data_IF_623428899277
#
_entry.id   IF_623428899277
#
_cell.length_a   1.000
_cell.length_b   1.000
_cell.length_c   1.000
_cell.angle_alpha   90.00
_cell.angle_beta   90.00
_cell.angle_gamma   90.00
#
_symmetry.space_group_name_H-M   'P 1'
#
loop_
_entity.id
_entity.type
_entity.pdbx_description
1 polymer ?
#
# COMPACT_ATOMS: atom_id res chain seq x y z
N UNK A 1 0.16 -3.43 -26.61
CA UNK A 1 -0.61 -3.05 -25.72
C UNK A 1 -1.94 -2.90 -26.08
N UNK A 2 -2.74 -3.65 -24.65
CA UNK A 2 -4.28 -3.47 -24.62
C UNK A 2 -4.86 -2.82 -24.91
N UNK A 3 -6.25 -2.92 -25.55
CA UNK A 3 -7.21 -1.67 -26.29
C UNK A 3 -7.50 -0.92 -24.82
N UNK A 4 -7.78 -0.91 -23.88
CA UNK A 4 -8.29 -0.13 -22.90
C UNK A 4 -7.46 0.91 -22.70
N UNK A 5 -5.91 -0.02 -22.62
CA UNK A 5 -4.91 1.05 -22.05
C UNK A 5 -3.86 2.24 -23.04
N UNK A 6 -4.54 1.69 -24.20
CA UNK A 6 -4.55 2.76 -25.53
C UNK A 6 -5.36 3.89 -25.45
N UNK A 7 -6.62 2.93 -25.22
CA UNK A 7 -8.05 4.30 -25.09
C UNK A 7 -7.58 5.18 -23.77
N UNK A 8 -7.49 4.76 -22.21
CA UNK A 8 -6.89 5.56 -21.57
C UNK A 8 -5.72 6.53 -21.64
N UNK A 9 -4.56 5.95 -22.60
CA UNK A 9 -3.58 7.05 -23.11
C UNK A 9 -4.21 7.97 -24.06
N UNK A 10 -5.22 7.78 -24.38
CA UNK A 10 -5.84 8.37 -25.72
C UNK A 10 -6.51 9.62 -25.10
N UNK A 11 -7.06 9.33 -24.07
CA UNK A 11 -7.88 10.28 -22.96
C UNK A 11 -7.03 11.03 -22.45
N UNK A 12 -5.65 10.77 -22.04
CA UNK A 12 -5.13 11.65 -21.30
C UNK A 12 -4.22 12.22 -21.76
N UNK A 13 -3.89 12.02 -22.96
CA UNK A 13 -3.24 13.04 -23.93
C UNK A 13 -4.57 13.95 -24.26
N UNK A 14 -5.39 14.09 -25.03
CA UNK A 14 -6.53 14.43 -25.28
C UNK A 14 -7.16 15.57 -24.14
N UNK A 15 -7.06 15.59 -22.79
CA UNK A 15 -7.45 16.31 -21.84
C UNK A 15 -6.43 17.30 -21.98
N UNK A 16 -4.97 16.60 -22.05
CA UNK A 16 -3.91 18.09 -21.76
C UNK A 16 -3.68 18.85 -23.22
N UNK A 17 -3.91 17.77 -24.36
CA UNK A 17 -4.02 19.19 -25.72
C UNK A 17 -5.43 19.52 -25.76
N UNK A 18 -5.74 19.75 -24.96
CA UNK A 18 -7.53 19.93 -25.50
C UNK A 18 -8.06 19.25 -26.86
N UNK A 19 -8.00 18.30 -26.83
CA UNK A 19 -8.53 17.05 -28.21
C UNK A 19 -9.40 16.59 -27.80
N UNK A 20 -10.03 16.10 -28.91
CA UNK A 20 -11.22 15.07 -29.09
C UNK A 20 -10.14 13.74 -28.91
N UNK A 21 -10.47 12.42 -28.34
CA UNK A 21 -9.57 11.51 -27.69
C UNK A 21 -9.59 10.44 -29.10
N UNK A 22 -10.93 10.51 -30.22
CA UNK A 22 -11.48 10.12 -31.80
C UNK A 22 -9.66 10.39 -32.61
N UNK A 23 -9.63 11.92 -31.90
CA UNK A 23 -8.11 12.05 -33.25
C UNK A 23 -6.83 11.26 -32.65
N UNK A 24 -6.62 10.90 -31.76
CA UNK A 24 -5.67 10.67 -31.37
C UNK A 24 -5.14 9.14 -31.08
N UNK A 25 -6.31 8.51 -30.44
CA UNK A 25 -6.54 6.93 -30.95
C UNK A 25 -5.96 6.05 -31.98
N UNK A 26 -6.81 6.83 -32.89
CA UNK A 26 -6.19 5.64 -34.08
C UNK A 26 -4.46 6.00 -34.84
N UNK A 27 -4.20 6.87 -34.04
CA UNK A 27 -2.28 7.17 -34.14
C UNK A 27 -1.81 6.06 -32.89
N UNK A 28 -2.36 6.18 -32.17
CA UNK A 28 -1.66 5.02 -31.26
C UNK A 28 -2.03 3.78 -31.40
N UNK A 29 -3.30 3.19 -32.02
CA UNK A 29 -3.27 1.70 -32.70
C UNK A 29 -2.14 1.36 -33.49
N UNK A 30 -1.69 2.18 -34.48
CA UNK A 30 -0.98 2.24 -35.17
C UNK A 30 0.52 1.82 -34.90
N UNK A 31 1.03 2.57 -33.99
CA UNK A 31 1.79 2.90 -33.21
C UNK A 31 2.20 1.27 -32.37
N UNK A 32 1.22 0.91 -31.90
CA UNK A 32 1.69 -0.24 -31.17
C UNK A 32 1.24 -1.61 -32.09
N UNK A 33 0.46 -1.38 -33.45
CA UNK A 33 0.01 -2.44 -34.01
C UNK A 33 1.32 -3.63 -34.00
N UNK A 34 2.54 -3.52 -34.23
CA UNK A 34 3.43 -4.43 -34.13
C UNK A 34 4.60 -4.50 -32.60
N UNK A 35 3.96 -4.04 -31.82
CA UNK A 35 4.47 -3.67 -30.58
C UNK A 35 4.15 -4.69 -28.76
N UNK A 36 3.94 -5.38 -28.36
CA UNK A 36 3.70 -5.75 -27.77
C UNK A 36 4.53 -5.17 -26.09
N UNK A 37 3.30 -4.84 -25.32
CA UNK A 37 4.07 -4.27 -23.57
C UNK A 37 3.12 -5.16 -22.36
N UNK A 38 4.21 -5.54 -21.45
CA UNK A 38 3.36 -5.55 -20.24
C UNK A 38 3.58 -4.27 -19.66
N UNK A 39 2.48 -4.19 -18.91
CA UNK A 39 1.96 -2.79 -18.09
C UNK A 39 1.83 -3.51 -16.21
N UNK A 40 2.48 -2.74 -15.58
CA UNK A 40 2.45 -3.11 -14.22
C UNK A 40 2.16 -1.44 -13.93
N UNK A 41 1.40 -1.89 -13.02
CA UNK A 41 0.54 -0.39 -12.31
C UNK A 41 0.77 -0.09 -10.57
N UNK A 42 0.32 0.89 -10.19
CA UNK A 42 0.71 1.01 -8.76
C UNK A 42 -0.02 0.12 -8.02
N UNK A 43 -1.50 -0.34 -8.34
CA UNK A 43 -2.17 -1.51 -7.78
C UNK A 43 -1.57 -2.82 -7.93
N UNK A 44 -0.66 -3.15 -8.68
CA UNK A 44 -0.05 -4.42 -8.54
C UNK A 44 1.56 -4.32 -7.25
N UNK A 45 1.95 -2.73 -6.57
CA UNK A 45 2.68 -2.82 -5.83
C UNK A 45 1.63 -3.05 -4.64
N UNK A 46 0.72 -2.80 -4.64
CA UNK A 46 -0.40 -3.04 -3.56
C UNK A 46 -0.97 -3.82 -3.15
N UNK A 47 -1.00 -4.77 -4.36
CA UNK A 47 -0.98 -6.97 -4.06
C UNK A 47 0.30 -6.96 -3.63
N UNK A 48 1.10 -6.78 -4.39
CA UNK A 48 2.39 -7.36 -3.81
C UNK A 48 2.84 -7.11 -2.51
N UNK A 49 2.88 -5.93 -1.58
CA UNK A 49 3.17 -5.53 -0.30
C UNK A 49 2.19 -6.23 0.22
N UNK A 50 0.84 -6.30 0.13
CA UNK A 50 0.01 -6.99 1.34
C UNK A 50 0.26 -8.07 0.95
N UNK A 51 0.82 -8.81 0.08
CA UNK A 51 0.70 -10.91 0.17
C UNK A 51 1.80 -10.73 1.02
N UNK A 52 3.09 -9.84 1.02
CA UNK A 52 4.22 -10.04 2.40
C UNK A 52 3.79 -9.54 3.53
N UNK A 53 2.99 -8.72 4.05
CA UNK A 53 2.10 -8.14 5.33
C UNK A 53 2.86 -7.07 5.11
N UNK A 54 2.97 -5.70 3.88
CA UNK A 54 3.47 -4.58 4.40
C UNK A 54 2.22 -3.66 4.01
N UNK A 55 2.32 -2.39 4.15
CA UNK A 55 1.69 -1.47 3.12
C UNK A 55 2.52 -0.21 2.91
N UNK A 56 2.22 0.35 1.63
CA UNK A 56 2.73 1.45 0.71
C UNK A 56 1.99 2.64 0.67
N UNK A 57 2.77 3.81 0.74
CA UNK A 57 1.91 5.22 0.16
C UNK A 57 1.99 4.96 -1.16
N UNK A 58 0.67 5.43 -2.24
CA UNK A 58 0.87 5.90 -3.30
C UNK A 58 2.42 6.56 -3.69
N UNK A 59 3.11 7.43 -3.25
CA UNK A 59 4.29 7.84 -3.84
C UNK A 59 5.41 6.56 -3.50
N UNK A 60 5.57 5.84 -3.10
CA UNK A 60 6.50 5.00 -2.31
C UNK A 60 6.01 4.06 -3.61
N UNK A 61 4.78 3.76 -3.67
CA UNK A 61 4.64 2.54 -4.86
C UNK A 61 4.79 2.81 -6.24
N UNK A 62 4.87 4.09 -6.43
CA UNK A 62 5.62 4.80 -7.79
C UNK A 62 7.02 4.97 -7.96
N UNK A 63 7.36 4.68 -6.91
CA UNK A 63 9.30 5.01 -6.59
C UNK A 63 9.47 4.00 -6.51
N UNK A 64 8.68 2.55 -6.27
CA UNK A 64 9.03 1.18 -6.19
C UNK A 64 8.97 0.58 -7.76
N UNK A 65 8.01 0.80 -8.27
CA UNK A 65 7.84 0.68 -10.04
C UNK A 65 9.00 1.35 -10.60
N UNK A 66 9.33 2.40 -10.28
CA UNK A 66 10.40 2.97 -10.98
C UNK A 66 11.63 2.39 -10.82
N UNK A 67 11.71 2.01 -9.85
CA UNK A 67 13.03 1.39 -8.77
C UNK A 67 13.42 0.10 -9.93
N UNK A 68 12.02 -1.01 -9.73
CA UNK A 68 11.99 -2.39 -10.83
C UNK A 68 12.23 -1.89 -12.02
N UNK A 69 11.72 -1.10 -12.79
CA UNK A 69 11.87 -0.60 -14.30
C UNK A 69 13.65 -0.47 -14.48
N UNK A 70 13.94 0.50 -13.48
CA UNK A 70 15.64 0.73 -13.49
C UNK A 70 16.52 -0.39 -14.15
N UNK A 71 16.04 -1.10 -12.81
CA UNK A 71 17.01 -2.45 -12.40
C UNK A 71 16.48 -3.73 -12.76
N UNK A 72 15.46 -4.18 -13.33
CA UNK A 72 14.59 -5.49 -13.85
C UNK A 72 16.64 -5.69 -15.12
N UNK A 73 16.20 -7.48 -15.57
CA UNK A 73 17.07 -7.87 -16.72
C UNK A 73 16.35 -7.94 -17.62
N UNK A 74 16.34 -7.59 -18.67
CA UNK A 74 15.25 -7.46 -20.45
C UNK A 74 15.78 -8.94 -20.80
N UNK A 75 16.18 -10.04 -19.69
CA UNK A 75 16.15 -11.51 -20.41
C UNK A 75 15.35 -12.14 -19.73
N UNK A 76 14.90 -11.77 -18.37
CA UNK A 76 13.45 -12.31 -18.12
C UNK A 76 12.15 -11.07 -17.65
N UNK A 77 12.36 -10.00 -17.70
CA UNK A 77 11.32 -9.10 -17.95
C UNK A 77 11.06 -8.65 -15.97
N UNK A 78 10.01 -7.74 -15.96
CA UNK A 78 9.35 -7.52 -14.88
C UNK A 78 8.68 -8.91 -14.48
N UNK A 79 8.64 -9.35 -13.36
CA UNK A 79 7.56 -10.46 -12.86
C UNK A 79 7.26 -9.96 -10.95
N UNK A 80 6.57 -10.97 -10.98
CA UNK A 80 5.89 -10.76 -9.17
C UNK A 80 7.19 -10.69 -8.43
N UNK A 81 7.93 -12.00 -8.21
CA UNK A 81 9.49 -11.80 -7.93
C UNK A 81 9.82 -10.59 -8.11
N UNK A 82 9.91 -10.07 -8.76
CA UNK A 82 10.60 -8.22 -9.29
C UNK A 82 9.99 -7.37 -7.91
N UNK A 83 8.22 -7.41 -8.10
CA UNK A 83 7.64 -6.42 -6.87
C UNK A 83 7.99 -6.96 -5.79
N UNK A 84 8.48 -8.32 -5.06
CA UNK A 84 8.29 -9.09 -4.23
C UNK A 84 9.89 -8.25 -3.90
N UNK A 85 10.87 -8.33 -4.69
CA UNK A 85 12.49 -8.40 -3.62
C UNK A 85 12.38 -6.82 -3.75
N UNK A 86 11.84 -5.83 -4.48
CA UNK A 86 11.21 -4.27 -4.73
C UNK A 86 11.04 -3.99 -3.03
N UNK A 87 10.09 -5.06 -2.73
CA UNK A 87 9.45 -4.66 -1.36
C UNK A 87 9.92 -5.29 -0.33
N UNK A 88 11.09 -6.30 -0.73
CA UNK A 88 12.04 -6.92 1.05
C UNK A 88 12.34 -5.83 1.55
N UNK A 89 13.26 -4.65 1.24
CA UNK A 89 14.02 -3.52 2.21
C UNK A 89 13.27 -2.73 1.94
N UNK A 90 12.20 -2.80 1.79
CA UNK A 90 11.33 -1.08 1.52
C UNK A 90 10.25 -1.12 3.49
N UNK A 91 10.47 -0.12 4.16
CA UNK A 91 10.03 0.35 5.37
C UNK A 91 9.56 1.63 5.38
N UNK A 92 7.68 1.35 5.67
CA UNK A 92 7.05 2.45 5.86
C UNK A 92 7.03 2.65 7.65
N UNK A 93 7.32 3.75 7.60
CA UNK A 93 7.45 4.71 9.55
C UNK A 93 6.52 5.13 9.72
N UNK A 94 5.20 4.73 10.35
CA UNK A 94 4.08 5.70 10.52
C UNK A 94 4.20 6.41 11.52
N UNK A 95 5.36 6.40 12.50
CA UNK A 95 5.54 7.48 13.51
C UNK A 95 6.36 8.65 12.90
N UNK A 96 6.92 8.64 11.79
CA UNK A 96 7.43 9.30 10.85
C UNK A 96 6.72 9.97 10.16
N UNK A 97 5.36 9.62 9.79
CA UNK A 97 4.66 10.15 8.62
C UNK A 97 3.49 10.81 9.19
N UNK A 98 3.11 12.52 8.78
CA UNK A 98 2.52 13.12 9.14
C UNK A 98 0.68 12.96 8.95
N UNK A 99 0.07 13.05 10.32
CA UNK A 99 -1.34 12.59 10.52
C UNK A 99 -2.29 12.95 9.17
N UNK A 100 -2.19 13.99 8.44
CA UNK A 100 -2.73 14.13 7.07
C UNK A 100 -2.39 13.52 5.89
N UNK A 101 -1.23 12.50 6.12
CA UNK A 101 -0.71 11.54 5.04
C UNK A 101 -1.42 10.49 5.63
N UNK A 102 -1.74 9.90 6.45
CA UNK A 102 -2.29 8.38 6.98
C UNK A 102 -3.06 8.11 6.36
N UNK A 103 -4.21 8.59 5.23
CA UNK A 103 -5.20 8.51 4.17
C UNK A 103 -4.45 8.01 3.14
N UNK A 104 -2.93 7.90 3.19
CA UNK A 104 -2.55 7.27 1.46
C UNK A 104 -1.75 6.68 2.00
N UNK A 105 -1.88 5.62 2.96
CA UNK A 105 -1.22 4.40 3.34
C UNK A 105 -2.30 3.17 3.06
N UNK A 106 -1.75 2.48 1.72
CA UNK A 106 -2.19 1.28 1.41
C UNK A 106 -1.97 0.43 1.92
N UNK A 107 -2.69 0.12 2.55
CA UNK A 107 -2.92 -1.69 3.29
C UNK A 107 -4.07 -1.86 4.04
N UNK A 108 -4.52 -3.34 4.54
CA UNK A 108 -5.31 -3.68 5.46
C UNK A 108 -5.04 -3.83 6.75
N UNK A 109 -5.38 -2.97 7.62
CA UNK A 109 -5.35 -3.36 9.56
C UNK A 109 -6.09 -3.78 10.09
N UNK A 110 -6.05 -4.43 10.80
CA UNK A 110 -7.06 -5.04 12.37
C UNK A 110 -6.28 -4.42 13.46
N UNK A 111 -7.04 -4.66 14.43
CA UNK A 111 -6.49 -3.80 15.84
C UNK A 111 -7.11 -4.98 16.46
N UNK A 112 -6.68 -5.44 17.76
CA UNK A 112 -6.96 -6.29 18.88
C UNK A 112 -6.14 -5.80 20.11
N UNK A 113 -6.46 -6.48 21.33
CA UNK A 113 -5.63 -6.72 22.90
C UNK A 113 -4.70 -7.68 22.94
N UNK A 114 -3.81 -7.62 23.40
CA UNK A 114 -3.06 -8.32 23.94
C UNK A 114 -3.19 -9.27 25.01
N UNK A 115 -4.20 -9.09 25.62
CA UNK A 115 -4.76 -10.23 26.59
C UNK A 115 -5.89 -11.23 25.14
N UNK A 116 -6.50 -10.25 24.32
CA UNK A 116 -7.51 -11.58 23.60
C UNK A 116 -7.21 -10.67 21.89
N UNK A 117 -6.67 -11.98 21.44
CA UNK A 117 -6.51 -11.89 20.26
C UNK A 117 -7.60 -12.01 19.39
N UNK A 118 -9.25 -12.09 19.65
CA UNK A 118 -10.65 -11.67 18.32
C UNK A 118 -9.87 -10.52 18.05
N UNK A 119 -9.25 -10.43 16.72
CA UNK A 119 -9.02 -8.96 15.96
C UNK A 119 -10.46 -8.84 15.69
N UNK A 120 -10.51 -7.08 14.85
CA UNK A 120 -11.61 -6.59 14.59
C UNK A 120 -10.42 -5.95 13.32
N UNK A 121 -11.39 -6.76 12.00
CA UNK A 121 -10.79 -6.50 10.73
C UNK A 121 -11.45 -5.51 10.26
N UNK A 122 -10.77 -4.31 9.40
CA UNK A 122 -11.67 -3.18 9.14
C UNK A 122 -11.59 -3.56 7.46
N UNK A 123 -12.87 -3.40 6.57
CA UNK A 123 -13.24 -3.63 5.40
C UNK A 123 -13.26 -4.87 5.04
N UNK A 124 -14.57 -5.51 5.04
CA UNK A 124 -15.00 -6.66 4.52
C UNK A 124 -14.82 -6.99 3.24
N UNK A 125 -15.44 -5.94 2.88
CA UNK A 125 -15.65 -5.45 1.16
C UNK A 125 -15.84 -4.48 0.69
N UNK A 126 -15.05 -3.97 -0.57
CA UNK A 126 -14.56 -4.68 -1.97
C UNK A 126 -12.85 -4.28 -1.89
N UNK A 127 -12.86 -3.02 -2.03
CA UNK A 127 -11.62 -2.27 -2.13
C UNK A 127 -10.67 -2.66 -0.93
N UNK A 128 -10.16 -4.13 -1.02
CA UNK A 128 -8.75 -4.38 -0.41
C UNK A 128 -7.61 -3.82 -0.39
N UNK A 129 -7.57 -2.50 -1.19
CA UNK A 129 -6.56 -1.60 -1.88
C UNK A 129 -6.76 -0.27 -1.22
N UNK A 130 -7.83 0.13 -0.33
CA UNK A 130 -8.28 1.79 -0.60
C UNK A 130 -7.53 2.42 1.02
N UNK A 131 -6.74 1.00 1.49
CA UNK A 131 -6.45 1.15 2.65
C UNK A 131 -7.43 1.41 4.16
N UNK A 132 -7.03 1.33 5.03
CA UNK A 132 -7.44 1.31 6.45
C UNK A 132 -7.49 2.02 7.61
N UNK A 133 -6.58 2.16 7.54
CA UNK A 133 -5.12 2.97 8.49
C UNK A 133 -6.10 4.59 9.26
N UNK A 134 -6.56 5.18 8.90
CA UNK A 134 -7.27 6.62 9.59
C UNK A 134 -8.33 5.80 10.76
N UNK A 135 -8.82 5.01 10.59
CA UNK A 135 -10.43 4.13 10.87
C UNK A 135 -9.34 3.03 12.17
N UNK A 136 -8.89 2.28 11.74
CA UNK A 136 -8.35 1.49 12.44
C UNK A 136 -7.40 2.29 13.63
N UNK A 137 -7.03 3.22 13.05
CA UNK A 137 -6.12 4.25 14.08
C UNK A 137 -7.00 4.86 15.32
N UNK A 138 -8.47 5.32 14.81
CA UNK A 138 -9.38 5.74 15.62
C UNK A 138 -9.90 4.72 16.43
N UNK A 139 -9.87 3.48 16.10
CA UNK A 139 -10.52 2.26 16.61
C UNK A 139 -10.04 1.92 17.98
N UNK A 140 -8.25 1.70 17.31
CA UNK A 140 -7.17 1.55 18.47
C UNK A 140 -7.32 2.21 19.79
N UNK A 141 -7.12 3.55 19.19
CA UNK A 141 -6.93 4.73 19.97
C UNK A 141 -8.53 5.20 20.85
N UNK A 142 -9.78 4.49 20.92
CA UNK A 142 -10.80 4.64 21.65
C UNK A 142 -11.01 3.24 22.54
N UNK A 143 -10.35 2.22 21.69
CA UNK A 143 -10.16 0.74 22.65
C UNK A 143 -9.30 0.88 23.91
N UNK A 144 -8.31 1.83 23.67
CA UNK A 144 -6.84 1.98 24.56
C UNK A 144 -8.13 3.18 25.54
N UNK A 145 -8.76 3.76 25.34
CA UNK A 145 -9.55 4.55 26.39
C UNK A 145 -10.69 3.84 27.15
N UNK A 146 -11.39 2.96 26.60
CA UNK A 146 -12.14 2.65 26.84
C UNK A 146 -11.34 1.00 28.28
N UNK A 147 -9.79 0.87 27.54
CA UNK A 147 -9.00 -0.29 28.36
C UNK A 147 -7.55 0.30 28.64
N UNK A 148 -7.73 1.22 29.62
CA UNK A 148 -6.59 2.02 29.75
C UNK A 148 -5.17 1.37 30.56
N UNK A 149 -5.84 0.02 31.71
CA UNK A 149 -4.51 -0.73 31.33
C UNK A 149 -4.33 -1.71 30.57
N UNK A 150 -4.26 -2.07 29.36
CA UNK A 150 -4.87 -3.11 28.78
C UNK A 150 -3.69 -2.48 27.18
N UNK A 151 -2.30 -2.93 26.98
CA UNK A 151 -1.35 -2.37 25.68
C UNK A 151 -2.59 -2.74 24.54
N UNK A 152 -3.04 -1.73 22.97
CA UNK A 152 -3.83 -2.34 22.09
C UNK A 152 -2.55 -2.32 21.08
N UNK A 153 -2.99 -3.26 20.23
CA UNK A 153 -2.18 -3.54 18.92
C UNK A 153 -3.06 -2.94 17.65
N UNK A 154 -1.96 -2.44 16.86
CA UNK A 154 -2.70 -2.37 15.26
C UNK A 154 -1.38 -2.94 14.40
N UNK A 155 -2.09 -3.55 13.57
CA UNK A 155 -1.05 -4.55 12.46
C UNK A 155 -2.26 -4.70 11.62
N UNK A 156 -1.35 -5.58 10.38
CA UNK A 156 -1.61 -5.97 9.16
C UNK A 156 -2.60 -7.15 8.97
N UNK A 157 -4.03 -7.26 8.22
CA UNK A 157 -4.32 -8.90 8.47
C UNK A 157 -3.60 -9.14 7.72
N UNK A 158 -3.01 -9.32 7.23
CA UNK A 158 -1.55 -10.64 6.45
C UNK A 158 -0.52 -10.81 7.12
N UNK A 159 -0.17 -9.64 8.55
CA UNK A 159 0.84 -9.83 8.91
C UNK A 159 0.52 -10.50 10.57
N UNK A 160 1.49 -11.09 11.25
CA UNK A 160 0.97 -12.23 12.59
C UNK A 160 1.39 -11.01 13.47
N UNK A 161 2.40 -10.25 13.51
CA UNK A 161 2.97 -9.30 14.31
C UNK A 161 2.37 -8.00 14.09
N UNK A 162 1.85 -7.07 15.13
CA UNK A 162 1.78 -5.98 15.81
C UNK A 162 2.80 -5.13 14.66
N UNK A 163 2.56 -3.74 14.31
CA UNK A 163 2.82 -2.48 13.33
C UNK A 163 3.03 -1.25 14.65
N UNK A 164 1.77 -1.39 15.47
CA UNK A 164 2.27 -0.13 16.44
C UNK A 164 1.61 -0.64 17.20
N UNK A 165 2.47 -0.51 18.89
CA UNK A 165 1.81 -0.45 20.11
C UNK A 165 0.66 0.53 20.88
N UNK A 166 0.21 0.59 21.02
CA UNK A 166 -0.60 1.81 22.00
C UNK A 166 -1.13 1.56 22.99
N UNK A 167 -1.00 2.23 23.99
CA UNK A 167 -1.30 2.07 25.50
C UNK A 167 -2.07 3.80 26.42
N UNK A 168 -2.35 3.46 27.15
CA UNK A 168 -2.77 4.78 28.36
C UNK A 168 -1.70 4.98 29.12
N UNK A 169 -1.67 6.25 29.68
CA UNK A 169 -0.23 6.55 30.35
C UNK A 169 -0.40 7.98 30.89
N UNK A 170 -1.03 8.18 32.21
CA UNK A 170 -0.89 9.63 32.92
C UNK A 170 -2.39 10.14 32.05
N UNK A 171 -3.51 9.63 31.56
CA UNK A 171 -4.61 10.06 30.62
C UNK A 171 -3.92 10.59 29.12
N UNK A 172 -2.87 10.45 28.57
CA UNK A 172 -2.20 10.46 27.41
C UNK A 172 -2.31 9.13 26.23
N UNK A 173 -2.49 8.53 25.13
CA UNK A 173 -1.94 7.77 24.34
C UNK A 173 -0.95 7.77 23.99
N UNK A 174 0.19 6.97 24.25
CA UNK A 174 1.35 6.44 23.78
C UNK A 174 1.40 5.71 22.61
N UNK A 175 1.74 5.91 21.83
CA UNK A 175 1.75 5.34 20.38
C UNK A 175 3.74 4.94 19.89
N UNK A 176 3.98 3.51 19.86
CA UNK A 176 4.91 2.80 19.42
C UNK A 176 5.29 2.35 18.50
N UNK A 177 6.08 2.34 17.63
CA UNK A 177 6.37 0.69 16.61
C UNK A 177 6.62 -0.29 17.20
N UNK A 178 6.58 -1.39 16.67
CA UNK A 178 6.72 -2.44 16.88
C UNK A 178 7.96 -3.18 17.19
N UNK A 179 8.84 -2.45 17.46
CA UNK A 179 9.99 -3.40 17.31
C UNK A 179 10.18 -5.00 17.29
N UNK A 180 10.18 -5.38 16.28
CA UNK A 180 10.82 -7.12 16.27
C UNK A 180 11.92 -7.44 17.24
N UNK A 181 12.14 -7.73 18.30
CA UNK A 181 13.58 -8.48 19.03
C UNK A 181 14.64 -9.08 17.89
N UNK A 182 14.83 -9.02 16.82
CA UNK A 182 16.32 -9.57 16.00
C UNK A 182 16.19 -7.73 15.15
N UNK A 183 17.78 -7.32 15.78
CA UNK A 183 18.96 -8.29 15.74
C UNK A 183 19.33 -7.71 17.57
N UNK A 184 19.60 -8.81 18.17
CA UNK A 184 21.15 -8.26 19.30
C UNK A 184 21.55 -10.48 19.63
N UNK A 185 22.08 -10.90 18.27
CA UNK A 185 22.85 -11.61 19.16
C UNK A 185 24.07 -11.58 17.94
#
# INVERSE_FOLDING_TARGET
MYDYMIEEMADAIAKELHLEPNAILPSLHRFWQDKIAHVWQVEDIYEAARRIGKAVTREDAIGLLQDVFHHHDSSLGITWDSLDAALEDYRLYLTALPEERLPEVHGIFKVWHTANRIAHPFGLYSNQMDGNLPEALAMARQMAKDQPDTQIHLGLEDNPDPWLNLIMIDDEIHIEEYETLEETQ
#
